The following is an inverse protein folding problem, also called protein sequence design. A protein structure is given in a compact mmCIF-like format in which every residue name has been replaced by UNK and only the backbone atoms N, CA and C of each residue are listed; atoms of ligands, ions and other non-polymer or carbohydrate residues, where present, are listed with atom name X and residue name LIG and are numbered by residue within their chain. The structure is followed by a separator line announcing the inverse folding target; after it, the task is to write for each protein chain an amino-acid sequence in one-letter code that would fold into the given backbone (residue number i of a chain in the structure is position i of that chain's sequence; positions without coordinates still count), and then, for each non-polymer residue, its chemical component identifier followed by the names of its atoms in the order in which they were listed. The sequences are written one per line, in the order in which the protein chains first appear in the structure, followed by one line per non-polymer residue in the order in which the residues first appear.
data_IF_626357750906
#
_entry.id   IF_626357750906
#
_cell.length_a   1.000
_cell.length_b   1.000
_cell.length_c   1.000
_cell.angle_alpha   90.00
_cell.angle_beta   90.00
_cell.angle_gamma   90.00
#
_symmetry.space_group_name_H-M   'P 1'
#
loop_
_entity.id
_entity.type
_entity.pdbx_description
1 polymer ?
#
# COMPACT_ATOMS: atom_id res chain seq x y z
N UNK A 1 -20.17 -7.12 -32.98
CA UNK A 1 -19.10 -7.48 -31.38
C UNK A 1 -18.19 -6.52 -31.26
N UNK A 2 -18.32 -6.16 -30.10
CA UNK A 2 -17.24 -4.97 -29.34
C UNK A 2 -15.95 -5.66 -29.48
N UNK A 3 -14.78 -5.24 -29.62
CA UNK A 3 -13.55 -5.63 -29.91
C UNK A 3 -12.52 -5.09 -29.24
N UNK A 4 -12.54 -4.03 -28.24
CA UNK A 4 -11.98 -3.64 -27.49
C UNK A 4 -11.77 -4.28 -26.07
N UNK A 5 -10.87 -4.29 -25.03
CA UNK A 5 -11.21 -4.74 -23.91
C UNK A 5 -10.79 -3.09 -22.75
N UNK A 6 -12.20 -2.78 -23.12
CA UNK A 6 -11.96 -1.35 -22.50
C UNK A 6 -13.41 -0.64 -23.41
N UNK A 7 -14.36 0.26 -22.56
CA UNK A 7 -15.46 0.17 -22.53
C UNK A 7 -14.87 1.54 -23.54
N UNK A 8 -15.50 1.90 -24.08
CA UNK A 8 -15.83 3.76 -24.54
C UNK A 8 -16.86 4.47 -24.42
N UNK A 9 -17.12 5.64 -24.39
CA UNK A 9 -18.21 6.52 -23.77
C UNK A 9 -19.34 6.03 -24.42
N UNK A 10 -20.12 5.47 -24.09
CA UNK A 10 -21.63 5.29 -25.12
C UNK A 10 -22.35 4.65 -24.34
N UNK A 11 -23.44 3.98 -25.06
CA UNK A 11 -24.78 3.47 -24.41
C UNK A 11 -24.44 2.24 -24.67
N UNK A 12 -24.39 1.00 -23.79
CA UNK A 12 -23.69 -0.36 -24.46
C UNK A 12 -25.47 -1.47 -23.44
N UNK A 13 -25.61 -2.35 -24.71
CA UNK A 13 -26.15 -3.50 -23.64
C UNK A 13 -25.76 -5.28 -23.82
N UNK A 14 -26.03 -6.13 -23.32
CA UNK A 14 -25.29 -7.09 -23.59
C UNK A 14 -26.21 -8.14 -24.90
N UNK A 15 -25.74 -8.83 -25.36
CA UNK A 15 -26.09 -9.74 -26.14
C UNK A 15 -26.10 -11.58 -25.82
N UNK A 16 -26.84 -11.95 -24.96
CA UNK A 16 -26.77 -13.16 -25.05
C UNK A 16 -27.27 -14.43 -26.09
N UNK A 17 -26.24 -15.52 -25.96
CA UNK A 17 -27.75 -16.21 -26.95
C UNK A 17 -27.34 -17.73 -26.07
N UNK A 18 -28.23 -18.43 -26.03
CA UNK A 18 -28.59 -19.43 -25.64
C UNK A 18 -28.47 -20.43 -26.54
N UNK A 19 -27.47 -21.69 -25.96
CA UNK A 19 -27.58 -22.29 -27.13
C UNK A 19 -28.58 -23.43 -26.53
N UNK A 20 -29.47 -23.95 -26.83
CA UNK A 20 -30.63 -25.35 -26.55
C UNK A 20 -30.50 -26.97 -27.05
N UNK A 21 -29.10 -27.75 -27.17
CA UNK A 21 -29.66 -29.14 -27.85
C UNK A 21 -30.35 -29.75 -27.98
N UNK A 22 -31.10 -30.13 -29.42
CA UNK A 22 -31.79 -30.69 -30.03
C UNK A 22 -32.27 -31.76 -29.42
N UNK A 23 -31.21 -32.46 -28.38
CA UNK A 23 -31.09 -34.18 -28.22
C UNK A 23 -31.06 -33.93 -26.46
N UNK A 24 -31.30 -32.43 -26.19
CA UNK A 24 -31.66 -32.18 -24.55
C UNK A 24 -33.06 -32.69 -24.43
N UNK A 25 -33.37 -33.33 -22.92
CA UNK A 25 -34.38 -33.56 -22.57
C UNK A 25 -35.64 -32.62 -22.05
N UNK A 26 -34.64 -31.52 -21.61
CA UNK A 26 -35.33 -30.02 -21.78
C UNK A 26 -35.32 -29.29 -22.71
N UNK A 27 -36.24 -28.36 -22.45
CA UNK A 27 -36.52 -27.18 -23.38
C UNK A 27 -37.05 -25.66 -22.87
N UNK A 28 -36.31 -25.03 -23.70
CA UNK A 28 -36.60 -23.80 -23.35
C UNK A 28 -38.21 -23.26 -23.89
N UNK A 29 -39.09 -22.50 -22.91
CA UNK A 29 -40.42 -22.60 -23.53
C UNK A 29 -40.72 -20.52 -23.75
N UNK A 30 -40.53 -20.18 -24.97
CA UNK A 30 -41.07 -18.95 -24.82
C UNK A 30 -42.56 -18.72 -24.62
N UNK A 31 -42.56 -17.03 -23.73
CA UNK A 31 -44.03 -16.83 -23.50
C UNK A 31 -44.57 -16.46 -24.90
N UNK A 32 -44.07 -16.24 -25.94
CA UNK A 32 -44.46 -16.31 -27.36
C UNK A 32 -44.86 -17.29 -28.13
N UNK A 33 -44.97 -18.63 -27.74
CA UNK A 33 -44.81 -19.66 -27.96
C UNK A 33 -45.96 -20.31 -27.14
N UNK A 34 -46.75 -20.04 -26.06
CA UNK A 34 -47.78 -20.24 -25.01
C UNK A 34 -48.92 -20.41 -25.70
N UNK A 35 -49.48 -21.68 -25.73
CA UNK A 35 -50.93 -22.36 -26.40
C UNK A 35 -52.14 -22.12 -25.28
N UNK A 36 -52.77 -20.84 -25.26
CA UNK A 36 -54.31 -20.74 -25.12
C UNK A 36 -54.66 -21.90 -24.12
N UNK A 37 -54.18 -22.08 -22.72
CA UNK A 37 -55.01 -22.04 -21.66
C UNK A 37 -54.91 -21.42 -20.46
N UNK A 38 -53.70 -20.79 -20.05
CA UNK A 38 -53.45 -19.91 -19.18
C UNK A 38 -52.74 -20.18 -18.11
N UNK A 39 -51.97 -21.22 -17.88
CA UNK A 39 -51.13 -21.62 -17.25
C UNK A 39 -49.74 -21.59 -17.06
N UNK A 40 -49.12 -20.73 -16.14
CA UNK A 40 -47.69 -20.07 -16.00
C UNK A 40 -46.76 -21.31 -16.47
N UNK A 41 -46.26 -21.47 -17.12
CA UNK A 41 -45.57 -22.39 -17.62
C UNK A 41 -44.79 -21.81 -19.14
N UNK A 42 -43.57 -20.90 -18.46
CA UNK A 42 -43.08 -20.34 -19.79
C UNK A 42 -41.44 -20.57 -18.69
N UNK A 43 -40.09 -20.22 -19.81
CA UNK A 43 -39.17 -20.13 -18.97
C UNK A 43 -38.40 -19.11 -18.85
N UNK A 44 -37.98 -18.64 -17.17
CA UNK A 44 -37.71 -17.43 -17.14
C UNK A 44 -36.31 -17.51 -17.15
N UNK A 45 -34.78 -16.58 -18.15
CA UNK A 45 -33.63 -16.47 -17.73
C UNK A 45 -33.64 -15.50 -16.75
N UNK A 46 -33.01 -16.21 -15.69
CA UNK A 46 -31.98 -14.70 -14.84
C UNK A 46 -30.60 -14.78 -14.89
N UNK A 47 -30.11 -13.98 -15.54
CA UNK A 47 -28.89 -13.89 -15.37
C UNK A 47 -28.12 -12.60 -14.60
N UNK A 48 -27.22 -13.21 -13.96
CA UNK A 48 -25.97 -12.54 -12.52
C UNK A 48 -25.34 -11.73 -13.44
N UNK A 49 -25.39 -10.24 -13.72
CA UNK A 49 -24.21 -9.52 -14.20
C UNK A 49 -23.29 -9.72 -12.77
N UNK A 50 -21.83 -9.46 -12.75
CA UNK A 50 -20.83 -8.99 -12.42
C UNK A 50 -20.18 -7.59 -12.28
N UNK A 51 -20.32 -7.58 -13.83
CA UNK A 51 -19.68 -5.84 -14.58
C UNK A 51 -20.11 -5.02 -14.03
N UNK A 52 -20.12 -4.79 -12.55
CA UNK A 52 -19.81 -4.20 -11.47
C UNK A 52 -19.74 -4.61 -10.46
N UNK A 53 -18.72 -5.35 -10.37
CA UNK A 53 -18.57 -5.67 -8.94
C UNK A 53 -19.38 -4.78 -7.63
N UNK A 54 -20.29 -5.35 -7.46
CA UNK A 54 -21.00 -4.34 -6.10
C UNK A 54 -21.67 -2.99 -6.84
N UNK A 55 -22.16 -3.21 -8.07
CA UNK A 55 -23.48 -1.62 -8.37
C UNK A 55 -24.62 -1.56 -7.86
N UNK A 56 -24.92 -3.57 -7.14
CA UNK A 56 -25.86 -4.01 -7.12
C UNK A 56 -26.40 -5.45 -8.00
N UNK A 57 -27.21 -6.23 -7.15
CA UNK A 57 -27.37 -6.87 -8.18
C UNK A 57 -28.21 -7.08 -8.96
N UNK A 58 -27.72 -7.00 -10.31
CA UNK A 58 -28.85 -6.68 -11.52
C UNK A 58 -29.00 -7.97 -11.63
N UNK A 59 -30.16 -8.63 -11.61
CA UNK A 59 -30.66 -9.61 -11.87
C UNK A 59 -31.79 -8.99 -13.03
N UNK A 60 -31.46 -9.91 -13.98
CA UNK A 60 -32.11 -9.58 -15.40
C UNK A 60 -33.10 -10.42 -15.49
N UNK A 61 -34.62 -10.16 -15.29
CA UNK A 61 -35.38 -11.27 -15.51
C UNK A 61 -36.05 -11.22 -17.33
N UNK A 62 -35.95 -11.95 -18.06
CA UNK A 62 -36.41 -11.89 -19.56
C UNK A 62 -37.27 -12.91 -19.40
N UNK A 63 -38.33 -12.65 -19.76
CA UNK A 63 -39.62 -13.68 -20.43
C UNK A 63 -40.00 -13.59 -21.66
N UNK A 64 -39.41 -12.47 -22.33
CA UNK A 64 -39.62 -12.61 -23.97
C UNK A 64 -38.11 -13.17 -24.59
N UNK A 65 -37.52 -14.56 -24.24
CA UNK A 65 -37.01 -14.96 -25.09
C UNK A 65 -37.18 -15.02 -26.77
N UNK A 66 -36.67 -14.33 -27.94
CA UNK A 66 -36.57 -14.39 -29.21
C UNK A 66 -35.76 -15.55 -29.67
N UNK A 67 -36.56 -16.54 -31.03
CA UNK A 67 -35.63 -17.46 -31.59
C UNK A 67 -34.76 -16.63 -32.62
N UNK A 68 -33.59 -16.56 -32.86
CA UNK A 68 -33.34 -15.65 -33.68
C UNK A 68 -32.30 -16.03 -35.06
N UNK A 69 -32.17 -17.15 -34.59
CA UNK A 69 -31.11 -17.90 -35.39
C UNK A 69 -32.06 -19.60 -36.06
N UNK A 70 -32.13 -19.67 -37.24
CA UNK A 70 -32.28 -20.86 -37.66
C UNK A 70 -31.85 -21.87 -36.83
N UNK A 71 -32.21 -22.84 -36.41
CA UNK A 71 -31.76 -24.25 -35.70
C UNK A 71 -31.10 -25.14 -36.95
N UNK A 72 -29.29 -25.32 -35.65
CA UNK A 72 -28.78 -26.13 -37.10
C UNK A 72 -28.96 -27.47 -36.37
N UNK A 73 -28.06 -28.81 -36.80
CA UNK A 73 -28.41 -29.45 -36.31
C UNK A 73 -28.02 -30.22 -35.58
N UNK A 74 -27.74 -29.66 -34.62
CA UNK A 74 -27.23 -29.81 -33.03
C UNK A 74 -27.91 -28.94 -32.21
N UNK A 75 -28.54 -27.71 -32.21
CA UNK A 75 -28.84 -26.41 -31.24
C UNK A 75 -30.09 -25.92 -31.88
N UNK A 76 -30.67 -26.07 -30.93
CA UNK A 76 -31.54 -24.55 -31.28
C UNK A 76 -30.94 -22.92 -30.52
N UNK A 77 -31.39 -21.80 -30.78
CA UNK A 77 -30.44 -20.55 -30.00
C UNK A 77 -31.52 -20.02 -29.96
N UNK A 78 -31.70 -19.35 -28.44
CA UNK A 78 -32.35 -17.93 -28.19
C UNK A 78 -31.77 -16.78 -27.58
N UNK A 79 -32.17 -15.86 -28.14
CA UNK A 79 -31.28 -14.28 -27.83
C UNK A 79 -31.51 -13.87 -26.71
N UNK A 80 -31.54 -13.01 -26.00
CA UNK A 80 -32.34 -11.95 -24.93
C UNK A 80 -31.27 -11.07 -24.87
N UNK A 81 -31.34 -9.44 -24.42
CA UNK A 81 -30.87 -8.37 -24.47
C UNK A 81 -30.61 -7.81 -22.71
N UNK A 82 -29.69 -7.83 -22.02
CA UNK A 82 -29.89 -7.15 -21.06
C UNK A 82 -30.54 -5.43 -20.86
N UNK A 83 -30.82 -4.66 -19.72
CA UNK A 83 -30.93 -3.44 -19.95
C UNK A 83 -29.63 -2.58 -20.12
N UNK A 84 -30.17 -1.71 -21.15
CA UNK A 84 -28.80 -0.99 -21.44
C UNK A 84 -28.30 0.25 -20.11
N UNK A 85 -27.19 0.01 -20.64
CA UNK A 85 -25.93 0.38 -19.24
C UNK A 85 -25.60 1.83 -20.01
N UNK A 86 -25.24 3.15 -19.46
CA UNK A 86 -24.82 4.32 -20.14
C UNK A 86 -23.10 3.85 -19.36
N UNK A 87 -21.75 4.25 -20.76
CA UNK A 87 -20.38 4.52 -19.43
C UNK A 87 -20.21 5.99 -20.31
N UNK A 88 -20.01 6.87 -19.40
CA UNK A 88 -19.00 7.96 -19.13
C UNK A 88 -18.32 8.07 -19.66
N UNK A 89 -17.58 8.92 -20.03
CA UNK A 89 -16.02 9.65 -20.55
C UNK A 89 -15.40 9.59 -18.89
N UNK A 90 -14.06 8.96 -18.88
CA UNK A 90 -13.26 8.57 -17.37
C UNK A 90 -12.02 9.77 -17.67
N UNK A 91 -11.51 10.16 -16.98
CA UNK A 91 -10.61 11.33 -16.81
C UNK A 91 -9.71 10.07 -15.93
N UNK A 92 -8.42 10.22 -17.18
CA UNK A 92 -7.39 9.36 -17.00
C UNK A 92 -6.39 9.95 -15.97
N UNK A 93 -5.62 8.76 -15.13
CA UNK A 93 -5.28 9.24 -13.75
C UNK A 93 -3.76 8.70 -14.47
N UNK A 94 -2.54 9.72 -14.73
CA UNK A 94 -1.48 9.25 -14.72
C UNK A 94 -0.53 9.00 -13.75
N UNK A 95 -0.90 9.60 -11.98
CA UNK A 95 -0.15 9.37 -11.24
C UNK A 95 -0.92 9.26 -10.00
N UNK A 96 -0.27 8.39 -9.04
CA UNK A 96 -1.41 8.04 -7.90
C UNK A 96 -0.63 7.80 -6.96
N UNK A 97 -0.64 8.21 -5.62
CA UNK A 97 -0.04 8.79 -4.60
C UNK A 97 -0.62 8.13 -3.26
N UNK A 98 -0.19 7.35 -2.61
CA UNK A 98 -1.13 6.42 -1.91
C UNK A 98 -0.34 6.48 -0.78
N UNK A 99 -0.71 6.11 0.41
CA UNK A 99 -0.33 6.68 2.02
C UNK A 99 -0.85 4.86 2.68
N UNK A 100 0.59 4.04 2.68
CA UNK A 100 -0.03 2.88 3.39
C UNK A 100 0.60 2.55 4.88
N UNK A 101 -0.50 2.16 5.74
CA UNK A 101 -0.12 1.94 7.07
C UNK A 101 0.72 0.72 7.58
N UNK A 102 1.54 0.02 5.87
CA UNK A 102 2.06 -0.93 6.60
C UNK A 102 3.75 -0.93 5.80
N UNK A 103 4.46 -0.48 6.40
CA UNK A 103 5.96 -0.01 6.26
C UNK A 103 6.80 -1.45 6.38
N UNK A 104 7.21 -1.12 4.47
CA UNK A 104 7.99 -2.65 3.88
C UNK A 104 9.03 -2.10 4.51
N UNK A 105 9.52 -1.14 4.73
CA UNK A 105 11.31 -0.90 5.19
C UNK A 105 11.75 -1.65 6.81
N UNK A 106 10.77 -1.54 7.19
CA UNK A 106 10.58 -1.83 8.92
C UNK A 106 10.11 -3.21 9.36
N UNK A 107 9.76 -4.02 8.69
CA UNK A 107 9.45 -6.12 8.87
C UNK A 107 10.34 -6.45 9.94
N UNK A 108 10.54 -7.08 10.85
CA UNK A 108 11.24 -7.27 11.43
C UNK A 108 10.42 -9.16 11.81
N UNK A 109 11.88 -10.26 11.77
CA UNK A 109 11.85 -11.61 11.61
C UNK A 109 10.53 -11.74 13.07
N UNK A 110 9.21 -12.40 13.10
CA UNK A 110 8.81 -11.90 14.87
C UNK A 110 7.54 -11.09 14.31
N UNK A 111 7.17 -10.17 13.44
CA UNK A 111 6.42 -8.90 13.82
C UNK A 111 5.85 -10.04 12.80
N UNK A 112 3.77 -9.90 13.48
CA UNK A 112 2.63 -10.35 12.26
C UNK A 112 2.51 -9.59 10.67
N UNK A 113 1.43 -10.56 10.76
CA UNK A 113 0.90 -9.66 9.39
C UNK A 113 -0.54 -9.28 9.60
N UNK A 114 -0.13 -7.88 10.47
CA UNK A 114 -1.77 -7.18 10.46
C UNK A 114 -2.10 -6.59 9.29
N UNK A 115 -3.29 -6.32 9.24
CA UNK A 115 -3.93 -5.36 8.04
C UNK A 115 -3.44 -4.14 7.68
N UNK A 116 -3.45 -3.88 6.37
CA UNK A 116 -3.21 -2.39 5.71
C UNK A 116 -4.30 -1.56 5.77
N UNK A 117 -3.84 -0.54 5.39
CA UNK A 117 -4.62 0.85 5.21
C UNK A 117 -4.24 1.60 4.11
N UNK A 118 -4.65 1.36 2.91
CA UNK A 118 -4.08 2.61 1.78
C UNK A 118 -5.10 3.67 1.65
N UNK A 119 -4.47 4.82 1.84
CA UNK A 119 -4.99 6.35 1.29
C UNK A 119 -4.79 6.35 0.83
N UNK A 120 -5.45 7.58 -0.31
CA UNK A 120 -5.03 8.39 -1.20
C UNK A 120 -4.70 9.55 -0.87
N UNK A 121 -3.10 10.22 -1.23
CA UNK A 121 -2.88 11.52 -0.84
C UNK A 121 -2.76 12.30 -2.19
N UNK A 122 -2.65 12.23 -3.09
CA UNK A 122 -2.36 12.76 -4.23
C UNK A 122 -2.77 11.95 -5.21
N UNK A 123 -3.90 12.35 -6.41
CA UNK A 123 -3.83 12.32 -7.97
C UNK A 123 -3.84 12.74 -8.85
N UNK A 124 -2.68 12.73 -10.09
CA UNK A 124 -2.30 13.92 -10.96
C UNK A 124 -3.17 13.07 -12.29
N UNK A 125 -3.83 13.83 -12.93
CA UNK A 125 -4.67 13.78 -14.35
C UNK A 125 -3.74 13.56 -15.73
N UNK A 126 -4.02 13.54 -16.79
CA UNK A 126 -3.53 13.03 -17.99
C UNK A 126 -3.23 14.85 -18.60
N UNK A 127 -4.33 16.07 -18.15
CA UNK A 127 -4.13 17.00 -18.23
C UNK A 127 -3.16 17.92 -17.36
N UNK A 128 -2.83 17.26 -16.57
CA UNK A 128 -1.54 17.81 -15.26
C UNK A 128 -2.41 18.27 -14.19
N UNK A 129 -4.22 18.14 -13.98
CA UNK A 129 -4.62 18.59 -12.79
C UNK A 129 -3.97 17.77 -11.86
N UNK A 130 -3.75 18.50 -10.52
CA UNK A 130 -3.23 17.42 -9.35
C UNK A 130 -4.72 17.55 -8.33
N UNK A 131 -5.13 16.53 -7.92
CA UNK A 131 -6.38 16.26 -6.96
C UNK A 131 -5.85 15.85 -5.27
N UNK A 132 -5.85 16.85 -4.61
CA UNK A 132 -5.65 16.47 -3.37
C UNK A 132 -7.37 15.75 -2.68
N UNK A 133 -6.86 14.67 -1.99
CA UNK A 133 -7.98 13.61 -0.85
C UNK A 133 -9.24 14.69 -0.59
N UNK A 134 -9.43 16.14 -0.09
CA UNK A 134 -10.32 16.93 -0.27
C UNK A 134 -11.09 17.28 -1.39
N UNK A 135 -10.39 17.11 -2.78
CA UNK A 135 -11.06 17.28 -3.46
C UNK A 135 -11.54 16.27 -4.50
N UNK A 136 -11.38 14.99 -3.27
CA UNK A 136 -11.85 13.51 -4.27
C UNK A 136 -12.82 13.22 -3.58
N UNK A 137 -13.76 12.57 -4.17
CA UNK A 137 -15.11 11.99 -3.51
C UNK A 137 -14.47 10.48 -2.72
N UNK A 138 -15.30 10.93 -1.55
CA UNK A 138 -15.15 9.93 -0.63
C UNK A 138 -15.90 8.30 -0.52
N UNK A 139 -15.57 7.43 -0.23
CA UNK A 139 -13.97 6.70 -0.32
C UNK A 139 -13.84 6.88 -2.05
N UNK A 140 -12.57 6.76 -2.39
CA UNK A 140 -12.02 7.29 -3.60
C UNK A 140 -11.49 6.06 -4.18
N UNK A 141 -10.79 5.30 -3.69
CA UNK A 141 -10.56 4.21 -4.20
C UNK A 141 -11.05 2.61 -3.32
N UNK A 142 -10.89 1.60 -3.38
CA UNK A 142 -11.41 0.56 -2.48
C UNK A 142 -10.73 -0.53 -2.48
N UNK A 143 -10.46 -1.45 -1.52
CA UNK A 143 -10.12 -2.91 -1.67
C UNK A 143 -10.95 -4.06 -2.88
N UNK A 144 -10.64 -4.07 -3.90
CA UNK A 144 -11.50 -4.82 -4.95
C UNK A 144 -11.83 -6.28 -4.13
N UNK A 145 -10.87 -6.58 -3.48
CA UNK A 145 -10.61 -8.15 -3.00
C UNK A 145 -11.99 -8.14 -1.67
N UNK A 146 -12.59 -7.07 -1.55
CA UNK A 146 -13.11 -6.78 -0.44
C UNK A 146 -13.28 -7.58 1.03
N UNK A 147 -12.36 -7.54 1.51
CA UNK A 147 -11.85 -8.29 2.37
C UNK A 147 -12.22 -7.76 3.89
N UNK A 148 -12.65 -6.17 3.88
CA UNK A 148 -13.75 -5.93 4.97
C UNK A 148 -14.51 -5.02 4.09
N UNK A 149 -15.63 -5.33 4.38
CA UNK A 149 -16.75 -4.66 3.71
C UNK A 149 -16.74 -3.53 4.15
N UNK A 150 -16.85 -3.15 5.61
CA UNK A 150 -17.37 -2.07 6.33
C UNK A 150 -16.11 -0.84 6.49
N UNK A 151 -14.71 -1.20 5.64
CA UNK A 151 -13.23 -0.16 5.89
C UNK A 151 -13.09 -0.80 4.25
N UNK A 152 -13.35 -0.03 3.25
CA UNK A 152 -13.16 -0.59 2.00
C UNK A 152 -11.61 -0.41 1.73
N UNK A 153 -10.83 0.78 2.56
CA UNK A 153 -9.58 0.71 2.25
C UNK A 153 -8.95 0.27 3.03
N UNK A 154 -8.98 -1.21 3.93
CA UNK A 154 -8.14 -2.26 4.47
C UNK A 154 -7.87 -3.10 3.84
N UNK A 155 -6.92 -3.72 3.37
CA UNK A 155 -5.84 -4.90 3.04
C UNK A 155 -5.97 -6.11 3.98
N UNK A 156 -6.04 -7.14 3.51
CA UNK A 156 -5.05 -8.26 4.20
C UNK A 156 -4.20 -8.15 3.22
N UNK A 157 -2.30 -8.31 3.96
CA UNK A 157 -1.34 -8.52 3.39
C UNK A 157 -0.93 -9.53 2.35
N UNK A 158 -1.50 -9.33 1.25
CA UNK A 158 -0.68 -10.02 0.22
C UNK A 158 0.67 -10.20 -0.05
N UNK A 159 1.36 -11.21 0.48
CA UNK A 159 2.97 -11.47 0.59
C UNK A 159 3.09 -12.78 -0.62
N UNK A 160 4.02 -12.39 -1.52
CA UNK A 160 4.97 -13.36 -2.10
C UNK A 160 6.01 -13.65 -2.01
N UNK A 161 6.61 -14.73 -1.29
CA UNK A 161 8.04 -14.70 -0.71
C UNK A 161 8.98 -15.65 -1.60
N UNK A 162 9.99 -14.74 -1.16
CA UNK A 162 11.65 -15.34 -2.07
C UNK A 162 12.33 -15.58 -1.36
N UNK A 163 14.01 -16.12 -1.89
CA UNK A 163 14.73 -16.08 -0.96
C UNK A 163 15.76 -14.55 -0.96
N UNK A 164 16.31 -14.80 0.57
CA UNK A 164 16.84 -13.87 0.88
C UNK A 164 18.43 -13.93 0.26
N UNK A 165 19.07 -12.86 0.77
CA UNK A 165 20.69 -13.69 0.45
C UNK A 165 21.64 -14.53 0.93
N UNK A 166 20.67 -14.88 2.05
CA UNK A 166 21.04 -16.12 2.54
C UNK A 166 20.36 -17.50 2.79
N UNK A 167 19.65 -17.48 1.16
CA UNK A 167 19.21 -18.71 0.91
C UNK A 167 17.46 -18.89 1.63
N UNK A 168 16.91 -18.19 2.88
CA UNK A 168 16.43 -18.04 2.97
C UNK A 168 14.79 -17.28 2.24
N UNK A 169 13.43 -18.49 2.50
CA UNK A 169 12.79 -17.55 1.67
C UNK A 169 11.20 -17.45 2.50
N UNK A 170 11.33 -17.58 3.54
CA UNK A 170 10.61 -16.95 4.53
C UNK A 170 8.90 -18.27 4.24
N UNK A 171 8.62 -18.66 3.23
CA UNK A 171 7.21 -19.31 2.94
C UNK A 171 5.98 -18.94 3.27
N UNK A 172 5.82 -17.82 3.50
CA UNK A 172 4.49 -16.85 3.31
C UNK A 172 3.71 -16.13 1.56
N UNK A 173 3.71 -17.35 1.31
CA UNK A 173 3.57 -17.47 -0.21
C UNK A 173 1.84 -17.27 -0.36
N UNK A 174 1.14 -15.96 -0.36
CA UNK A 174 -0.39 -15.93 -0.44
C UNK A 174 -1.24 -15.95 0.49
N UNK A 175 -0.25 -15.43 1.92
CA UNK A 175 -1.32 -15.60 3.01
C UNK A 175 -2.09 -14.31 2.82
N UNK A 176 -3.44 -15.06 3.24
CA UNK A 176 -4.53 -13.65 3.11
C UNK A 176 -4.83 -13.85 5.05
N UNK A 177 -4.57 -13.84 5.69
CA UNK A 177 -4.62 -14.33 7.39
C UNK A 177 -3.96 -13.30 8.00
N UNK A 178 -4.71 -12.49 9.11
CA UNK A 178 -3.72 -11.44 9.82
C UNK A 178 -2.73 -12.74 11.09
N UNK A 179 -2.15 -12.14 11.75
CA UNK A 179 -1.80 -12.71 12.65
C UNK A 179 -0.43 -13.91 12.50
N UNK A 180 -0.40 -13.79 11.14
CA UNK A 180 0.71 -14.89 10.94
C UNK A 180 2.23 -14.12 11.00
N UNK A 181 3.48 -14.49 11.60
CA UNK A 181 4.46 -14.38 12.23
C UNK A 181 5.58 -14.26 10.55
N UNK A 182 5.74 -13.21 10.45
CA UNK A 182 6.78 -12.67 9.38
C UNK A 182 8.23 -14.03 9.47
N UNK A 183 8.30 -14.92 9.31
CA UNK A 183 9.84 -15.36 9.18
C UNK A 183 11.25 -14.66 8.28
N UNK A 184 12.00 -15.18 8.55
CA UNK A 184 13.08 -14.84 7.47
C UNK A 184 13.62 -14.90 5.93
N UNK A 185 12.91 -14.21 5.20
CA UNK A 185 12.98 -14.26 3.79
C UNK A 185 13.15 -12.78 3.40
N UNK A 186 12.38 -12.90 2.13
CA UNK A 186 12.32 -11.65 1.29
C UNK A 186 10.97 -11.74 0.66
N UNK A 187 9.97 -10.50 0.79
CA UNK A 187 8.94 -9.97 -0.21
C UNK A 187 8.64 -9.37 -0.77
N UNK A 188 7.75 -9.52 -1.55
CA UNK A 188 6.53 -8.49 -1.82
C UNK A 188 5.04 -8.08 -1.29
N UNK A 189 4.93 -7.11 -0.82
CA UNK A 189 2.88 -7.09 -0.92
C UNK A 189 2.30 -6.53 -1.91
N UNK A 190 1.20 -7.15 -2.39
CA UNK A 190 0.56 -6.78 -3.43
C UNK A 190 -1.04 -6.19 -2.65
N UNK A 191 -1.08 -5.38 -3.39
CA UNK A 191 -2.55 -4.88 -3.55
C UNK A 191 -2.97 -4.89 -4.87
N UNK A 192 -5.12 -5.24 -4.39
CA UNK A 192 -5.83 -5.25 -5.20
C UNK A 192 -6.45 -4.04 -5.52
N UNK A 193 -6.56 -2.96 -6.54
CA UNK A 193 -7.18 -1.73 -5.95
C UNK A 193 -8.06 -1.54 -7.14
N UNK A 194 -8.88 -0.58 -6.76
CA UNK A 194 -10.26 -0.14 -7.78
C UNK A 194 -10.24 1.12 -7.48
N UNK A 195 -11.08 2.20 -8.54
CA UNK A 195 -11.61 3.11 -8.18
C UNK A 195 -13.11 2.61 -7.65
N UNK A 196 -13.32 3.67 -6.57
CA UNK A 196 -15.03 3.38 -5.88
C UNK A 196 -15.70 3.32 -7.23
N UNK A 197 -16.49 2.28 -7.18
CA UNK A 197 -17.74 1.81 -8.71
C UNK A 197 -18.51 3.11 -8.46
N UNK A 198 -19.11 3.91 -7.71
CA UNK A 198 -19.96 5.09 -7.28
C UNK A 198 -19.16 6.47 -8.02
N UNK A 199 -17.66 6.38 -8.34
CA UNK A 199 -16.86 7.67 -8.21
C UNK A 199 -16.82 6.88 -10.04
N UNK A 200 -18.10 7.51 -10.56
CA UNK A 200 -17.94 7.71 -12.51
C UNK A 200 -17.07 8.57 -12.26
N UNK A 201 -16.35 8.31 -13.75
CA UNK A 201 -15.47 9.25 -14.05
C UNK A 201 -13.95 9.46 -13.63
N UNK A 202 -13.46 8.09 -13.79
CA UNK A 202 -11.89 8.12 -12.81
C UNK A 202 -11.68 6.75 -13.56
N UNK A 203 -10.31 6.96 -14.42
CA UNK A 203 -10.07 5.35 -14.64
C UNK A 203 -8.07 5.48 -14.35
N UNK A 204 -7.71 3.82 -13.90
CA UNK A 204 -6.52 4.02 -14.44
C UNK A 204 -6.03 3.75 -15.80
N UNK A 205 -4.58 3.34 -16.43
CA UNK A 205 -4.06 3.53 -17.21
C UNK A 205 -3.23 2.36 -17.50
N UNK A 206 -3.74 1.05 -17.66
CA UNK A 206 -3.12 -0.26 -17.29
C UNK A 206 -2.46 -1.03 -19.09
N UNK A 207 -1.34 -1.49 -18.27
CA UNK A 207 -0.70 -2.34 -19.66
C UNK A 207 -1.87 -3.46 -20.24
N UNK A 208 -1.48 -3.65 -21.64
CA UNK A 208 -2.31 -4.90 -22.05
C UNK A 208 -3.95 -4.42 -22.26
N UNK A 209 -3.80 -3.57 -22.10
CA UNK A 209 -5.56 -3.35 -22.58
C UNK A 209 -5.44 -2.34 -24.16
N UNK A 210 -6.14 -2.36 -25.23
CA UNK A 210 -6.03 -1.71 -26.58
C UNK A 210 -6.26 -0.43 -26.43
N UNK A 211 -5.99 0.65 -25.18
CA UNK A 211 -6.06 2.00 -25.02
C UNK A 211 -4.11 2.22 -25.24
N UNK A 212 -4.19 3.72 -26.05
CA UNK A 212 -2.69 3.98 -26.17
C UNK A 212 -2.39 4.52 -24.68
N UNK A 213 -1.66 3.18 -24.47
CA UNK A 213 -1.07 2.94 -23.09
C UNK A 213 -0.13 3.96 -22.44
N UNK A 214 0.58 4.04 -23.39
CA UNK A 214 2.26 5.36 -23.36
C UNK A 214 2.95 4.39 -22.02
N UNK A 215 3.07 5.64 -20.59
CA UNK A 215 3.82 5.25 -19.71
C UNK A 215 2.79 4.11 -19.02
N UNK A 216 1.17 3.79 -19.15
CA UNK A 216 0.34 3.90 -17.72
C UNK A 216 0.58 4.72 -16.64
N UNK A 217 -0.23 4.53 -15.57
CA UNK A 217 -0.54 4.83 -14.28
C UNK A 217 0.43 4.65 -13.52
N UNK A 218 1.38 5.53 -13.02
CA UNK A 218 2.41 5.93 -12.24
C UNK A 218 1.83 5.42 -10.72
N UNK A 219 2.32 4.64 -9.70
CA UNK A 219 1.87 4.43 -8.49
C UNK A 219 2.94 4.17 -7.63
N UNK A 220 2.79 5.28 -6.73
CA UNK A 220 3.51 5.52 -5.65
C UNK A 220 2.81 4.99 -4.22
N UNK A 221 3.14 4.24 -3.09
CA UNK A 221 2.79 3.92 -1.95
C UNK A 221 3.83 4.40 -1.20
N UNK A 222 3.87 5.40 -0.09
CA UNK A 222 4.70 6.02 0.75
C UNK A 222 6.18 6.35 0.24
N UNK A 223 5.88 7.11 -1.00
CA UNK A 223 6.87 7.56 -2.18
C UNK A 223 7.34 6.75 -2.81
N UNK A 224 7.32 5.53 -2.92
CA UNK A 224 7.83 4.60 -3.16
C UNK A 224 7.21 3.85 -4.67
N UNK A 225 7.48 3.93 -6.21
CA UNK A 225 7.26 3.56 -7.12
C UNK A 225 7.15 1.52 -6.86
N UNK A 226 5.60 1.35 -6.90
CA UNK A 226 5.23 0.52 -7.24
C UNK A 226 4.88 -0.16 -8.49
N UNK A 227 5.18 -1.63 -8.50
CA UNK A 227 4.87 -2.01 -9.74
C UNK A 227 3.45 -2.02 -10.03
N UNK A 228 3.11 -1.76 -11.77
CA UNK A 228 1.51 -1.73 -11.97
C UNK A 228 1.02 -3.04 -12.77
N UNK A 229 0.34 -3.87 -12.20
CA UNK A 229 -0.51 -4.96 -13.77
C UNK A 229 -1.60 -5.21 -13.76
N UNK A 230 -2.27 -5.11 -14.41
CA UNK A 230 -3.63 -5.90 -14.68
C UNK A 230 -3.68 -7.18 -14.01
N UNK A 231 -5.50 -7.50 -13.13
CA UNK A 231 -5.62 -8.43 -12.77
C UNK A 231 -6.10 -9.56 -14.03
N UNK A 232 -5.58 -11.04 -13.74
CA UNK A 232 -5.85 -11.56 -15.26
C UNK A 232 -6.79 -12.94 -13.93
N UNK A 233 -7.55 -13.64 -14.70
CA UNK A 233 -8.45 -13.48 -15.96
C UNK A 233 -9.53 -12.40 -15.78
N UNK A 234 -9.08 -11.35 -15.99
CA UNK A 234 -10.19 -10.08 -15.87
C UNK A 234 -10.51 -10.23 -17.30
N UNK A 235 -11.65 -11.11 -17.69
CA UNK A 235 -12.17 -11.13 -18.73
C UNK A 235 -13.50 -9.80 -19.02
N UNK A 236 -13.48 -9.12 -17.93
CA UNK A 236 -14.38 -7.87 -17.95
C UNK A 236 -13.31 -6.14 -17.98
N UNK A 237 -14.41 -5.82 -19.00
CA UNK A 237 -13.56 -4.49 -19.36
C UNK A 237 -13.44 -3.54 -17.67
N UNK A 238 -12.05 -3.81 -17.01
CA UNK A 238 -11.91 -3.54 -15.66
C UNK A 238 -10.88 -2.73 -15.62
N UNK A 239 -11.31 -1.72 -14.48
CA UNK A 239 -10.54 -0.42 -13.73
C UNK A 239 -9.91 -1.03 -12.69
N UNK A 240 -9.64 -2.21 -12.84
CA UNK A 240 -8.87 -2.88 -11.24
C UNK A 240 -7.75 -3.01 -11.75
N UNK A 241 -6.95 -2.81 -10.83
CA UNK A 241 -5.39 -3.03 -11.24
C UNK A 241 -4.36 -3.44 -9.63
N UNK A 242 -3.56 -4.40 -9.91
CA UNK A 242 -2.78 -4.97 -8.90
C UNK A 242 -1.67 -4.18 -8.84
N UNK A 243 -1.27 -3.59 -7.79
CA UNK A 243 0.18 -3.08 -7.28
C UNK A 243 0.86 -4.10 -6.67
N UNK A 244 2.50 -3.77 -6.65
CA UNK A 244 3.19 -4.77 -6.17
C UNK A 244 4.11 -3.63 -5.69
N UNK A 245 4.81 -4.07 -4.88
CA UNK A 245 5.43 -3.09 -3.97
C UNK A 245 7.00 -3.79 -4.46
N UNK A 246 8.35 -2.91 -4.21
CA UNK A 246 9.92 -3.46 -3.94
C UNK A 246 10.15 -4.24 -3.33
N UNK A 247 11.33 -5.12 -3.21
CA UNK A 247 11.72 -6.20 -2.35
C UNK A 247 11.32 -5.79 -1.10
N UNK A 248 11.60 -6.19 -0.05
CA UNK A 248 11.74 -5.95 1.72
C UNK A 248 12.15 -7.33 1.84
N UNK A 249 13.23 -7.16 2.88
CA UNK A 249 13.62 -8.45 3.57
C UNK A 249 13.14 -8.24 5.04
N UNK A 250 12.26 -9.43 5.73
CA UNK A 250 12.35 -9.56 7.36
C UNK A 250 13.84 -9.52 7.62
N UNK A 251 14.28 -8.30 8.50
CA UNK A 251 15.31 -8.10 9.34
C UNK A 251 15.15 -8.86 10.32
N UNK A 252 16.33 -10.00 11.01
CA UNK A 252 16.53 -10.49 12.05
C UNK A 252 16.85 -9.34 13.28
N UNK A 253 16.39 -9.18 13.83
CA UNK A 253 16.73 -7.96 15.05
C UNK A 253 18.07 -8.99 15.95
N UNK A 254 19.39 -9.07 16.04
CA UNK A 254 20.37 -9.26 17.06
C UNK A 254 20.00 -8.96 17.85
N UNK A 255 19.61 -9.86 19.08
CA UNK A 255 19.98 -9.71 20.64
C UNK A 255 21.27 -9.48 20.85
N UNK A 256 21.60 -8.00 21.15
CA UNK A 256 23.05 -8.10 22.30
C UNK A 256 22.62 -8.90 23.41
N UNK A 257 22.64 -9.52 23.58
CA UNK A 257 22.58 -10.26 24.93
C UNK A 257 24.20 -10.23 25.22
N UNK A 258 24.15 -8.93 26.07
CA UNK A 258 25.42 -8.50 27.31
C UNK A 258 25.18 -9.89 28.38
N UNK A 259 26.19 -10.93 27.80
CA UNK A 259 26.40 -11.99 28.64
C UNK A 259 27.28 -11.20 29.85
N UNK A 260 27.06 -11.09 30.97
CA UNK A 260 27.90 -10.49 32.29
C UNK A 260 27.99 -12.08 32.84
N UNK A 261 29.93 -12.23 32.09
CA UNK A 261 30.10 -13.88 32.93
C UNK A 261 30.31 -12.95 34.29
N UNK A 262 29.66 -13.82 35.26
CA UNK A 262 29.96 -13.65 36.32
C UNK A 262 30.46 -15.19 37.23
N UNK A 263 31.35 -14.95 37.23
CA UNK A 263 32.73 -16.17 37.83
C UNK A 263 32.19 -16.30 39.17
N UNK A 264 31.62 -17.20 39.70
CA UNK A 264 31.44 -17.90 41.37
C UNK A 264 30.98 -19.11 41.14
N UNK A 265 32.24 -19.60 41.76
CA UNK A 265 32.36 -21.34 42.15
C UNK A 265 31.94 -21.28 43.53
N UNK A 266 30.76 -22.44 43.69
CA UNK A 266 30.94 -23.25 44.97
C UNK A 266 30.12 -24.72 44.41
N UNK A 267 30.71 -25.57 44.27
CA UNK A 267 30.12 -26.69 45.30
C UNK A 267 28.79 -27.94 45.10
N UNK A 268 29.10 -28.85 44.35
CA UNK A 268 29.25 -30.35 44.72
C UNK A 268 27.41 -31.21 44.75
N UNK A 269 27.63 -31.83 43.68
CA UNK A 269 27.23 -33.28 44.07
C UNK A 269 25.53 -33.17 43.78
N UNK A 270 24.89 -34.45 43.18
CA UNK A 270 25.41 -36.10 42.92
C UNK A 270 24.62 -37.00 41.59
N UNK A 271 25.79 -37.62 41.09
CA UNK A 271 25.14 -38.96 40.73
C UNK A 271 23.83 -39.39 39.89
N UNK A 272 24.35 -39.65 38.19
CA UNK A 272 23.63 -41.08 38.32
C UNK A 272 24.49 -41.22 36.93
N UNK A 273 24.76 -42.65 36.43
CA UNK A 273 25.92 -43.09 35.48
C UNK A 273 24.82 -44.75 35.17
N UNK A 274 24.98 -44.41 34.04
CA UNK A 274 24.96 -46.06 33.19
C UNK A 274 25.32 -45.79 31.54
N UNK A 275 26.38 -45.44 31.92
CA UNK A 275 27.66 -47.14 30.72
C UNK A 275 26.47 -48.32 30.06
N UNK A 276 26.76 -48.54 28.65
CA UNK A 276 27.66 -48.73 28.57
C UNK A 276 28.01 -48.88 26.56
N UNK A 277 28.86 -48.03 25.79
CA UNK A 277 29.91 -49.37 25.63
C UNK A 277 29.83 -50.00 23.90
N UNK A 278 31.16 -49.73 23.40
CA UNK A 278 31.04 -49.96 22.09
C UNK A 278 31.93 -49.47 20.93
N UNK A 279 33.06 -48.63 20.94
CA UNK A 279 34.16 -48.27 19.52
C UNK A 279 34.71 -49.26 19.16
N UNK A 280 35.10 -50.25 17.99
CA UNK A 280 35.97 -48.73 17.32
C UNK A 280 36.42 -49.46 15.80
N UNK A 281 37.09 -48.70 14.84
CA UNK A 281 37.75 -49.07 13.94
C UNK A 281 36.90 -49.21 12.82
N UNK A 282 37.31 -48.46 11.54
CA UNK A 282 38.47 -47.74 11.28
C UNK A 282 38.64 -47.69 9.33
N UNK A 283 38.90 -46.03 9.03
CA UNK A 283 38.85 -46.53 7.54
C UNK A 283 38.70 -44.79 6.96
N UNK A 284 39.79 -44.11 7.19
CA UNK A 284 40.62 -43.04 5.69
C UNK A 284 39.40 -42.60 4.93
N UNK A 285 38.76 -41.17 5.09
CA UNK A 285 39.62 -39.94 3.68
C UNK A 285 39.58 -40.81 2.81
N UNK A 286 38.93 -39.52 1.99
CA UNK A 286 38.72 -38.56 0.58
C UNK A 286 37.93 -37.66 0.05
N UNK A 287 37.81 -36.70 -0.30
CA UNK A 287 38.84 -35.82 -0.76
C UNK A 287 38.66 -34.11 -0.69
N UNK A 288 39.50 -33.51 -1.12
CA UNK A 288 39.71 -31.74 -1.74
C UNK A 288 39.18 -30.95 -1.18
N UNK A 289 39.56 -29.60 -0.86
CA UNK A 289 40.73 -29.17 -2.07
C UNK A 289 39.92 -28.30 -2.53
N UNK A 290 40.44 -26.98 -2.56
CA UNK A 290 41.60 -26.02 -1.90
C UNK A 290 40.91 -24.59 -2.89
N UNK A 291 41.72 -23.53 -1.95
CA UNK A 291 41.75 -21.89 -2.62
C UNK A 291 40.43 -21.15 -2.34
N UNK A 292 40.72 -20.45 -1.52
CA UNK A 292 42.03 -19.16 -1.54
C UNK A 292 41.69 -17.36 -1.98
N UNK A 293 41.42 -17.09 -0.94
CA UNK A 293 40.73 -15.39 -0.95
C UNK A 293 41.77 -14.39 -1.63
N UNK A 294 40.83 -13.75 -2.46
CA UNK A 294 41.79 -12.32 -2.92
C UNK A 294 40.61 -11.54 -2.77
N UNK A 295 41.08 -10.25 -2.37
CA UNK A 295 40.38 -8.87 -1.88
C UNK A 295 39.68 -8.10 -3.42
N UNK A 296 38.95 -8.00 -2.90
CA UNK A 296 38.50 -6.70 -4.16
C UNK A 296 37.27 -5.94 -3.22
N UNK A 297 38.10 -4.56 -3.41
CA UNK A 297 37.21 -3.37 -2.28
C UNK A 297 36.26 -2.49 -3.06
N UNK A 298 35.17 -3.07 -2.82
CA UNK A 298 34.30 -2.07 -3.55
C UNK A 298 34.10 -0.60 -2.44
N UNK A 299 34.26 0.40 -2.95
CA UNK A 299 34.56 1.84 -2.37
C UNK A 299 33.02 2.41 -2.34
N UNK A 300 32.32 2.36 -1.52
CA UNK A 300 31.26 3.12 -0.91
C UNK A 300 31.51 4.54 -1.22
N UNK A 301 31.12 5.09 -2.09
CA UNK A 301 31.15 6.54 -2.31
C UNK A 301 29.92 7.23 -1.82
N UNK A 302 30.60 7.94 -0.37
CA UNK A 302 29.86 9.17 0.05
C UNK A 302 28.84 9.69 -0.53
N UNK A 303 27.61 9.41 0.14
CA UNK A 303 26.59 10.88 -0.03
C UNK A 303 25.81 10.23 1.73
N UNK A 304 26.44 10.81 2.21
CA UNK A 304 25.66 10.99 4.03
C UNK A 304 24.11 12.13 3.82
N UNK A 305 23.76 11.28 2.86
CA UNK A 305 21.91 12.79 3.24
C UNK A 305 21.29 11.31 3.38
N UNK A 306 20.79 10.63 4.51
CA UNK A 306 19.94 9.58 4.72
C UNK A 306 20.07 8.90 6.13
N UNK A 307 19.23 8.12 6.39
CA UNK A 307 17.68 8.27 6.72
C UNK A 307 17.62 7.26 7.64
N UNK A 308 16.73 7.38 8.59
CA UNK A 308 15.65 6.64 9.57
C UNK A 308 14.10 6.80 9.50
N UNK A 309 13.39 5.84 8.44
CA UNK A 309 12.61 5.64 8.34
C UNK A 309 12.22 4.46 9.27
N UNK A 310 10.82 4.47 9.88
CA UNK A 310 10.62 2.99 11.01
C UNK A 310 9.96 3.08 12.59
N UNK A 311 10.01 4.03 12.69
CA UNK A 311 9.48 4.21 13.98
C UNK A 311 7.68 4.38 13.95
N UNK A 312 6.83 3.89 14.55
CA UNK A 312 5.48 3.69 14.23
C UNK A 312 4.88 5.44 15.00
N UNK A 313 5.38 6.03 14.03
CA UNK A 313 5.13 7.34 13.99
C UNK A 313 3.87 7.94 14.31
N UNK A 314 2.74 7.15 14.16
CA UNK A 314 1.47 7.68 14.54
C UNK A 314 1.64 7.68 16.16
N UNK A 315 0.42 8.58 16.44
CA UNK A 315 0.27 9.11 18.21
C UNK A 315 -1.36 8.60 18.29
N UNK A 316 -1.97 7.98 16.72
CA UNK A 316 -3.26 7.89 17.28
C UNK A 316 -3.99 6.78 18.65
N UNK A 317 -4.93 7.72 19.05
CA UNK A 317 -5.46 6.73 20.35
C UNK A 317 -4.55 6.95 21.62
N UNK A 318 -3.66 8.06 21.81
CA UNK A 318 -2.97 8.06 22.97
C UNK A 318 -3.75 9.51 23.65
N UNK A 319 -3.01 9.62 24.55
CA UNK A 319 -3.37 11.56 25.41
C UNK A 319 -1.92 12.09 25.79
N UNK A 320 -2.14 13.87 25.01
CA UNK A 320 -1.40 14.37 25.89
C UNK A 320 -1.42 14.49 26.85
N UNK A 321 -0.45 14.61 27.78
CA UNK A 321 -0.21 14.70 29.08
C UNK A 321 0.66 15.63 29.61
N UNK A 322 0.74 16.87 30.37
CA UNK A 322 1.21 18.08 30.99
C UNK A 322 1.79 17.70 31.98
N UNK A 323 2.88 18.20 32.68
CA UNK A 323 3.35 17.96 33.89
C UNK A 323 4.44 19.31 34.25
N UNK A 324 4.72 18.87 35.13
CA UNK A 324 5.95 20.46 35.49
C UNK A 324 7.24 20.50 34.49
N UNK A 325 7.33 19.55 34.05
CA UNK A 325 8.36 19.46 33.11
C UNK A 325 7.75 19.64 31.49
N UNK A 326 6.73 19.40 31.41
CA UNK A 326 6.50 19.98 29.73
C UNK A 326 5.31 18.76 29.45
N UNK A 327 5.17 19.00 28.25
CA UNK A 327 4.35 18.35 27.65
C UNK A 327 5.03 16.88 27.21
N UNK A 328 4.14 15.25 27.00
CA UNK A 328 4.22 14.13 26.92
C UNK A 328 3.67 13.62 26.41
N UNK A 329 3.85 12.38 25.39
CA UNK A 329 2.31 11.83 25.02
C UNK A 329 2.07 10.43 25.30
N UNK A 330 1.49 10.43 26.12
CA UNK A 330 0.84 8.70 26.80
C UNK A 330 0.19 7.91 25.91
N UNK A 331 0.57 6.53 25.42
CA UNK A 331 -0.24 5.97 24.51
C UNK A 331 -1.15 5.00 24.94
N UNK A 332 -2.00 4.14 24.35
CA UNK A 332 -3.40 3.67 25.35
C UNK A 332 -2.15 2.13 25.77
N UNK A 333 -1.52 1.73 25.41
CA UNK A 333 -0.57 0.74 26.22
C UNK A 333 -0.12 1.03 27.62
N UNK A 334 -0.06 1.95 27.53
CA UNK A 334 0.54 3.13 28.55
C UNK A 334 2.34 3.19 28.55
N UNK A 335 2.71 3.04 26.86
CA UNK A 335 4.17 3.55 26.52
C UNK A 335 4.06 4.95 25.97
N UNK A 336 5.11 5.39 25.76
CA UNK A 336 5.07 6.48 25.36
C UNK A 336 6.59 7.09 24.28
N UNK A 337 6.21 8.17 22.77
CA UNK A 337 7.55 8.13 22.50
C UNK A 337 8.33 8.73 22.70
N UNK A 338 9.65 8.65 22.21
CA UNK A 338 11.04 9.36 23.21
C UNK A 338 12.06 9.06 21.76
N UNK A 339 12.85 10.01 21.60
CA UNK A 339 13.76 10.49 20.73
C UNK A 339 13.33 10.32 18.99
N UNK A 340 12.00 10.46 18.76
CA UNK A 340 11.25 9.81 18.11
C UNK A 340 10.30 10.85 17.68
N UNK A 341 9.82 10.96 16.30
CA UNK A 341 8.96 11.66 15.33
C UNK A 341 7.51 11.02 16.44
N UNK A 342 6.89 12.27 16.18
CA UNK A 342 5.40 11.68 16.41
C UNK A 342 4.27 12.67 15.43
N UNK A 343 3.32 11.78 15.18
CA UNK A 343 1.99 12.39 13.97
C UNK A 343 0.69 12.56 14.42
N UNK A 344 0.03 13.30 14.70
CA UNK A 344 -1.12 13.60 15.08
C UNK A 344 -2.33 14.06 14.16
N UNK A 345 -3.29 13.55 14.05
CA UNK A 345 -4.14 13.95 13.01
C UNK A 345 -5.90 14.27 14.07
N UNK A 346 -5.54 15.73 14.31
CA UNK A 346 -7.15 16.01 15.36
C UNK A 346 -7.76 17.00 14.10
N UNK A 347 -9.14 17.05 14.31
CA UNK A 347 -10.29 17.96 13.55
C UNK A 347 -9.95 18.58 12.48
N UNK A 348 -9.31 17.16 11.46
CA UNK A 348 -8.89 17.70 9.90
C UNK A 348 -7.70 18.04 9.64
N UNK A 349 -6.98 18.63 10.60
CA UNK A 349 -5.42 19.16 10.71
C UNK A 349 -4.66 17.90 11.01
N UNK A 350 -3.11 17.73 10.36
CA UNK A 350 -2.25 16.66 10.88
C UNK A 350 -1.02 17.58 10.96
N UNK A 351 -0.45 17.60 12.00
CA UNK A 351 0.88 17.99 12.69
C UNK A 351 1.50 16.60 13.13
N UNK A 352 3.27 17.22 12.73
CA UNK A 352 4.29 16.08 13.33
C UNK A 352 4.54 16.89 14.54
N UNK A 353 5.55 16.23 15.44
CA UNK A 353 5.70 16.40 16.87
C UNK A 353 6.98 15.72 17.01
N UNK A 354 8.20 16.12 17.63
CA UNK A 354 9.55 15.17 17.98
C UNK A 354 9.49 15.47 19.69
N UNK A 355 9.51 13.79 19.92
CA UNK A 355 9.96 13.83 21.59
C UNK A 355 11.42 13.44 21.88
N UNK A 356 11.92 14.41 22.51
CA UNK A 356 13.24 14.48 23.16
C UNK A 356 13.67 13.04 23.76
N UNK A 357 14.78 12.93 23.84
CA UNK A 357 15.21 11.09 25.27
C UNK A 357 14.66 10.63 25.88
N UNK A 358 14.11 12.21 26.73
CA UNK A 358 13.46 12.39 27.75
C UNK A 358 11.90 12.24 27.63
N UNK A 359 11.62 11.87 26.69
CA UNK A 359 9.56 11.49 26.28
C UNK A 359 9.32 12.63 26.06
N UNK A 360 9.63 13.11 26.69
CA UNK A 360 8.94 15.26 26.57
C UNK A 360 8.52 15.79 25.21
N UNK A 361 7.83 16.75 24.74
CA UNK A 361 7.69 17.12 23.58
C UNK A 361 8.72 18.17 23.32
N UNK A 362 9.52 18.26 22.24
CA UNK A 362 10.34 19.15 21.71
C UNK A 362 9.63 20.62 21.24
N UNK A 363 10.51 21.84 21.38
CA UNK A 363 10.01 23.05 20.83
C UNK A 363 11.05 23.56 20.70
N UNK A 364 11.27 25.31 19.27
CA UNK A 364 12.38 25.15 19.13
C UNK A 364 13.01 24.74 17.71
N UNK A 365 14.49 25.13 17.91
CA UNK A 365 15.07 24.30 16.98
C UNK A 365 15.72 22.79 17.25
N UNK A 366 15.76 21.60 16.76
CA UNK A 366 15.90 20.51 16.73
C UNK A 366 17.06 19.94 15.70
N UNK A 367 17.75 19.33 15.99
CA UNK A 367 18.84 18.64 15.30
C UNK A 367 18.53 17.17 15.36
N UNK A 368 18.58 16.60 14.19
CA UNK A 368 17.69 14.99 14.05
C UNK A 368 18.25 14.28 12.98
N UNK A 369 19.41 13.23 12.98
CA UNK A 369 19.81 12.70 11.87
C UNK A 369 20.50 14.22 11.31
N UNK A 370 21.24 14.99 11.66
CA UNK A 370 22.41 16.01 10.97
C UNK A 370 21.34 16.64 10.29
N UNK A 371 20.20 17.15 10.35
CA UNK A 371 19.22 17.92 9.67
C UNK A 371 18.60 18.77 10.86
N UNK A 372 18.47 19.80 10.57
CA UNK A 372 17.95 20.91 11.69
C UNK A 372 15.93 21.15 11.06
N UNK A 373 15.44 20.65 12.34
CA UNK A 373 13.95 20.88 11.94
C UNK A 373 13.41 22.11 13.49
N UNK A 374 12.39 22.68 12.74
CA UNK A 374 11.80 23.65 13.57
C UNK A 374 10.13 23.19 14.42
N UNK A 375 9.91 23.47 15.61
CA UNK A 375 9.01 23.09 16.27
C UNK A 375 8.51 24.19 16.62
N UNK A 376 7.26 24.71 16.52
CA UNK A 376 6.35 25.80 16.95
C UNK A 376 6.54 26.27 18.34
N UNK A 377 7.13 27.31 19.15
CA UNK A 377 7.26 27.26 20.45
C UNK A 377 6.16 27.78 21.19
N UNK A 378 4.92 28.51 20.46
CA UNK A 378 4.31 29.47 21.11
C UNK A 378 3.15 28.75 21.03
N UNK A 379 2.26 28.93 21.99
CA UNK A 379 0.95 28.25 22.65
C UNK A 379 -0.46 28.74 21.86
N UNK A 380 -0.68 27.86 20.68
CA UNK A 380 -2.01 28.23 20.19
C UNK A 380 -3.14 27.28 20.04
N UNK A 381 -2.86 26.57 20.90
CA UNK A 381 -3.64 25.40 20.85
C UNK A 381 -2.84 24.26 20.26
N UNK A 382 -1.48 24.13 19.54
CA UNK A 382 -0.63 23.42 18.59
C UNK A 382 0.64 23.80 18.96
N UNK A 383 0.95 23.74 20.15
CA UNK A 383 2.34 23.95 20.48
C UNK A 383 2.99 22.66 19.81
N UNK A 384 4.56 22.88 19.61
CA UNK A 384 5.36 21.97 19.39
C UNK A 384 5.40 21.22 17.72
N UNK A 385 4.14 21.70 17.44
CA UNK A 385 3.86 21.14 15.78
C UNK A 385 5.56 21.41 15.15
N UNK A 386 5.79 20.64 14.25
CA UNK A 386 6.56 21.38 13.15
C UNK A 386 6.10 22.03 11.67
N UNK A 387 7.16 23.22 11.44
CA UNK A 387 6.71 24.16 10.73
C UNK A 387 7.50 23.57 9.43
N UNK A 388 6.85 23.98 8.28
CA UNK A 388 7.33 23.54 6.66
C UNK A 388 7.16 24.95 5.87
N UNK A 389 7.36 25.09 5.04
CA UNK A 389 7.94 26.19 4.12
C UNK A 389 8.38 27.04 4.66
N UNK A 390 8.46 28.54 3.83
CA UNK A 390 9.37 29.60 4.40
C UNK A 390 8.63 30.14 5.86
N UNK A 391 9.77 30.46 7.02
CA UNK A 391 9.61 30.85 8.48
C UNK A 391 10.58 31.76 8.55
N UNK A 392 9.27 32.85 9.22
CA UNK A 392 10.21 33.91 10.00
C UNK A 392 10.28 33.50 11.68
N UNK A 393 12.07 33.29 11.88
CA UNK A 393 12.67 32.75 13.13
C UNK A 393 13.72 33.66 13.62
N UNK A 394 13.34 34.40 14.48
CA UNK A 394 14.29 34.92 15.43
C UNK A 394 15.07 36.32 14.41
N UNK A 395 14.01 36.84 13.98
CA UNK A 395 14.59 37.57 12.70
C UNK A 395 14.85 37.66 11.25
N UNK A 396 15.17 36.04 11.11
CA UNK A 396 15.86 35.64 10.13
C UNK A 396 14.67 34.79 9.37
N UNK A 397 14.51 34.63 8.21
CA UNK A 397 13.70 33.88 7.37
C UNK A 397 14.49 32.91 7.00
N UNK A 398 14.00 31.22 6.57
CA UNK A 398 14.23 30.13 6.75
C UNK A 398 13.22 29.31 6.16
N UNK A 399 13.77 28.56 5.13
CA UNK A 399 12.76 27.33 4.17
C UNK A 399 13.29 25.78 4.93
N UNK A 400 12.01 25.57 5.47
CA UNK A 400 11.82 24.16 5.73
C UNK A 400 11.04 23.32 4.55
N UNK A 401 11.60 21.95 4.38
CA UNK A 401 10.98 21.43 3.43
C UNK A 401 9.53 21.24 3.65
N UNK A 402 8.71 22.00 2.82
CA UNK A 402 6.99 21.19 2.52
C UNK A 402 7.27 20.04 2.41
N UNK A 403 7.77 19.11 1.48
CA UNK A 403 7.23 17.54 1.51
C UNK A 403 8.12 16.56 0.92
N UNK A 404 7.70 15.81 1.01
CA UNK A 404 9.10 14.42 0.45
C UNK A 404 9.14 14.15 1.82
N UNK A 405 10.81 12.99 1.25
CA UNK A 405 11.46 12.56 2.41
C UNK A 405 12.13 12.96 3.59
N UNK A 406 12.64 14.24 3.19
CA UNK A 406 12.86 15.17 4.26
C UNK A 406 12.57 16.64 5.09
N UNK A 407 10.59 16.32 4.32
CA UNK A 407 9.60 17.04 5.54
C UNK A 407 10.23 17.85 6.26
N UNK A 408 9.81 19.13 6.27
CA UNK A 408 10.10 19.98 7.43
C UNK A 408 11.88 20.23 7.92
N UNK A 409 13.03 19.80 7.05
CA UNK A 409 14.32 19.82 6.97
C UNK A 409 14.84 21.50 6.55
N UNK A 410 15.72 21.89 7.40
CA UNK A 410 16.05 23.00 7.13
C UNK A 410 16.61 23.15 5.54
N UNK A 411 16.87 23.88 4.95
CA UNK A 411 17.44 23.97 3.45
C UNK A 411 18.87 25.01 4.19
N UNK A 412 20.16 24.25 3.83
CA UNK A 412 21.07 25.45 4.13
C UNK A 412 22.47 25.17 3.07
N UNK A 413 23.20 26.22 2.76
CA UNK A 413 24.27 26.03 2.09
C UNK A 413 23.85 25.74 0.80
N UNK A 414 22.66 26.02 -0.32
CA UNK A 414 21.96 25.50 -1.25
C UNK A 414 21.29 27.08 -1.67
N UNK A 415 20.34 26.54 -2.96
CA UNK A 415 19.10 27.06 -3.58
C UNK A 415 17.88 26.41 -3.56
N UNK A 416 16.61 26.82 -2.89
CA UNK A 416 15.51 26.13 -2.56
C UNK A 416 14.80 25.60 -3.64
N UNK A 417 13.91 24.91 -3.83
CA UNK A 417 13.22 24.58 -5.02
C UNK A 417 12.52 25.96 -5.73
N UNK A 418 12.23 26.75 -4.80
CA UNK A 418 11.18 28.23 -5.61
C UNK A 418 12.46 28.93 -6.16
N UNK A 419 13.67 28.47 -5.79
CA UNK A 419 14.76 29.74 -6.55
C UNK A 419 15.19 30.35 -5.85
N UNK A 420 15.65 30.52 -4.42
CA UNK A 420 15.90 31.46 -3.36
C UNK A 420 17.72 30.72 -2.82
N UNK A 421 18.05 31.72 -2.52
CA UNK A 421 19.51 30.79 -2.14
C UNK A 421 19.25 30.94 -0.75
N UNK A 422 20.00 30.00 0.37
CA UNK A 422 20.07 30.21 2.06
C UNK A 422 21.65 29.66 1.95
N UNK A 423 22.01 30.67 3.14
CA UNK A 423 23.63 30.57 3.50
C UNK A 423 23.44 29.35 4.33
N UNK A 424 24.79 29.36 4.74
CA UNK A 424 25.50 27.75 5.44
C UNK A 424 25.01 27.74 7.06
N UNK A 425 23.58 28.86 7.36
CA UNK A 425 22.74 28.80 8.60
C UNK A 425 21.45 28.93 8.23
N UNK A 426 21.28 28.47 6.71
CA UNK A 426 19.87 28.29 6.23
C UNK A 426 19.35 29.10 6.04
N UNK A 427 19.73 30.76 5.96
CA UNK A 427 19.25 31.99 6.05
C UNK A 427 18.92 32.17 4.76
N UNK A 428 18.06 32.86 4.15
CA UNK A 428 17.30 33.84 3.26
C UNK A 428 18.60 34.81 2.93
N UNK A 429 19.14 34.41 1.75
CA UNK A 429 19.81 35.58 1.14
C UNK A 429 19.67 36.14 -0.19
N UNK A 430 20.28 37.32 -0.14
CA UNK A 430 19.22 38.44 -1.85
C UNK A 430 21.08 38.68 -2.09
N UNK A 431 21.60 38.76 -3.15
CA UNK A 431 23.03 38.99 -3.47
C UNK A 431 24.18 39.10 -2.39
N UNK A 432 24.14 37.64 -1.63
CA UNK A 432 24.47 38.05 -0.27
C UNK A 432 24.51 38.34 0.77
N UNK A 433 23.48 39.20 1.05
CA UNK A 433 22.77 39.85 1.81
C UNK A 433 22.05 38.98 2.99
N UNK A 434 21.82 38.66 4.42
CA UNK A 434 20.68 38.10 5.01
C UNK A 434 19.50 38.90 5.14
N UNK A 435 18.07 38.35 4.69
CA UNK A 435 16.83 39.37 4.43
C UNK A 435 16.35 39.08 6.12
N UNK A 436 16.56 39.93 6.78
CA UNK A 436 15.99 40.19 7.86
C UNK A 436 14.26 40.74 8.04
N UNK A 437 13.68 40.19 9.41
CA UNK A 437 11.97 40.83 9.27
C UNK A 437 12.00 42.35 9.72
#
# INVERSE_FOLDING_TARGET
PYNRNYFTPGEYHYVYTLAEGKKSPYYLLPIAEQDGDGKFAYTIVSMYERYFYQKGEHTYHQENLKVTRPADAKYRYYTFESEAFTVKEAKIMTKVYLRSSFDIHNVKVGDTTKRATLQVEKVVLKDGTELLPKDLPQPFLMNFRNDFPENLDQYKLYLESYPNEAGKNGNLRFTQEEDRIFPEGRYKVLYVIQPYYTVDNYRFLVSETDDNYGKGTEIYVNNEPYEVRRVIPDYEISTITKITSPFFDAVKVEKKENYSVNTGNSGSASKAVSSSSGGSSGGSASSGGSSGGGSGSFKVSSSLTGQVLGVDRSLSGGQWIQDEKGWWYKRPDGSYPKNSWGYEAYNGKSYWYYFLDSGYMATGWVEVNGSKYYLFPNSDGWKGRMLTGWQWIDGNCYYLDPQGQNEGALYRNSTTPDGFTVDSEGRWVVNGAVQKQ
#
